data_IF_828431552009
#
_entry.id   IF_828431552009
#
_cell.length_a   1.000
_cell.length_b   1.000
_cell.length_c   1.000
_cell.angle_alpha   90.00
_cell.angle_beta   90.00
_cell.angle_gamma   90.00
#
_symmetry.space_group_name_H-M   'P 1'
#
loop_
_entity.id
_entity.type
_entity.pdbx_description
1 polymer ?
#
# COMPACT_ATOMS: atom_id res chain seq x y z
N UNK A 1 -10.86 45.54 -35.69
CA UNK A 1 -10.45 43.84 -37.06
C UNK A 1 -9.88 43.24 -36.44
N UNK A 2 -11.03 42.06 -36.10
CA UNK A 2 -10.30 40.75 -35.18
C UNK A 2 -10.32 39.36 -36.16
N UNK A 3 -9.47 38.79 -36.10
CA UNK A 3 -9.21 37.21 -36.44
C UNK A 3 -7.63 36.97 -36.13
N UNK A 4 -7.66 36.84 -34.80
CA UNK A 4 -6.54 35.65 -34.89
C UNK A 4 -6.81 34.05 -34.50
N UNK A 5 -7.23 33.16 -35.55
CA UNK A 5 -7.73 32.17 -35.66
C UNK A 5 -6.76 30.85 -34.78
N UNK A 6 -7.97 30.74 -34.03
CA UNK A 6 -7.35 29.37 -33.03
C UNK A 6 -7.24 28.12 -33.62
N UNK A 7 -5.65 27.10 -33.64
CA UNK A 7 -5.55 26.54 -34.41
C UNK A 7 -5.94 25.46 -32.61
N UNK A 8 -7.28 24.33 -33.10
CA UNK A 8 -8.00 23.50 -32.17
C UNK A 8 -6.96 22.54 -32.55
N UNK A 9 -6.12 21.85 -31.78
CA UNK A 9 -5.57 21.04 -31.15
C UNK A 9 -6.29 19.73 -31.43
N UNK A 10 -6.38 18.80 -32.73
CA UNK A 10 -6.68 17.47 -32.45
C UNK A 10 -6.46 16.69 -31.85
N UNK A 11 -7.89 16.40 -31.27
CA UNK A 11 -7.47 15.25 -30.15
C UNK A 11 -7.70 13.58 -30.61
N UNK A 12 -6.49 12.61 -30.09
CA UNK A 12 -6.20 11.62 -30.44
C UNK A 12 -7.34 10.96 -31.24
N UNK A 13 -8.85 11.05 -30.86
CA UNK A 13 -10.06 10.85 -30.87
C UNK A 13 -10.80 11.37 -32.37
N UNK A 14 -9.81 12.19 -32.85
CA UNK A 14 -10.53 12.83 -34.81
C UNK A 14 -10.61 12.18 -35.90
N UNK A 15 -9.76 11.17 -35.63
CA UNK A 15 -9.10 10.05 -36.62
C UNK A 15 -9.81 8.39 -36.25
N UNK A 16 -10.69 8.32 -37.24
CA UNK A 16 -10.80 7.17 -36.82
C UNK A 16 -10.04 5.47 -37.19
N UNK A 17 -9.13 6.26 -38.23
CA UNK A 17 -8.15 5.20 -38.60
C UNK A 17 -6.80 5.31 -37.33
N UNK A 18 -6.67 6.44 -36.87
CA UNK A 18 -5.69 6.26 -35.12
C UNK A 18 -6.26 5.20 -34.03
N UNK A 19 -7.80 5.72 -33.83
CA UNK A 19 -8.61 4.70 -33.26
C UNK A 19 -8.49 3.36 -33.59
N UNK A 20 -8.70 2.71 -34.58
CA UNK A 20 -8.60 1.58 -35.27
C UNK A 20 -7.14 0.88 -34.91
N UNK A 21 -6.44 1.17 -35.53
CA UNK A 21 -4.68 1.08 -35.02
C UNK A 21 -4.79 0.93 -33.40
N UNK A 22 -5.08 2.11 -32.69
CA UNK A 22 -5.15 1.73 -31.22
C UNK A 22 -5.87 0.52 -30.82
N UNK A 23 -7.06 0.27 -31.18
CA UNK A 23 -7.81 -0.88 -30.71
C UNK A 23 -7.47 -2.39 -31.26
N UNK A 24 -6.93 -2.24 -32.73
CA UNK A 24 -5.91 -3.33 -33.22
C UNK A 24 -4.53 -3.48 -32.25
N UNK A 25 -3.84 -2.69 -31.89
CA UNK A 25 -2.52 -3.01 -31.09
C UNK A 25 -2.75 -3.51 -29.91
N UNK A 26 -4.21 -2.68 -29.46
CA UNK A 26 -4.29 -3.26 -27.99
C UNK A 26 -4.83 -4.72 -27.74
N UNK A 27 -5.77 -5.19 -28.89
CA UNK A 27 -6.08 -6.79 -29.14
C UNK A 27 -4.96 -7.26 -29.02
N UNK A 28 -4.20 -7.05 -30.14
CA UNK A 28 -3.00 -7.93 -30.58
C UNK A 28 -2.16 -7.80 -29.27
N UNK A 29 -2.02 -6.97 -28.44
CA UNK A 29 -1.06 -7.16 -27.46
C UNK A 29 -2.23 -7.97 -25.91
N UNK A 30 -3.31 -7.69 -26.12
CA UNK A 30 -3.90 -8.83 -24.94
C UNK A 30 -3.87 -10.14 -25.55
N UNK A 31 -4.18 -10.23 -27.08
CA UNK A 31 -4.31 -11.63 -27.56
C UNK A 31 -2.66 -12.40 -26.87
N UNK A 32 -1.98 -11.55 -27.18
CA UNK A 32 -0.30 -12.50 -27.15
C UNK A 32 -0.37 -12.54 -25.51
N UNK A 33 -1.00 -11.89 -25.28
CA UNK A 33 -0.36 -11.96 -23.26
C UNK A 33 -1.70 -13.26 -22.74
N UNK A 34 -2.72 -13.48 -23.31
CA UNK A 34 -3.64 -14.30 -23.17
C UNK A 34 -2.80 -15.69 -23.46
N UNK A 35 -2.56 -16.08 -25.07
CA UNK A 35 -2.07 -16.90 -25.70
C UNK A 35 -0.69 -17.36 -24.62
N UNK A 36 0.14 -16.51 -24.61
CA UNK A 36 1.68 -17.34 -23.85
C UNK A 36 1.48 -17.07 -22.11
N UNK A 37 0.90 -15.77 -21.73
CA UNK A 37 0.38 -15.44 -20.06
C UNK A 37 -0.46 -16.84 -19.58
N UNK A 38 -1.36 -16.94 -20.31
CA UNK A 38 -3.17 -17.74 -19.81
C UNK A 38 -3.98 -16.46 -19.36
N UNK A 39 -4.87 -17.25 -18.94
CA UNK A 39 -5.99 -16.38 -18.26
C UNK A 39 -6.00 -15.52 -17.17
N UNK A 40 -5.10 -16.19 -16.14
CA UNK A 40 -4.75 -15.32 -15.04
C UNK A 40 -3.82 -14.41 -15.00
N UNK A 41 -2.95 -14.23 -15.90
CA UNK A 41 -2.10 -12.97 -16.18
C UNK A 41 -2.38 -12.08 -16.65
N UNK A 42 -3.41 -12.30 -18.30
CA UNK A 42 -4.65 -11.45 -18.21
C UNK A 42 -5.13 -10.89 -18.02
N UNK A 43 -6.10 -11.41 -17.07
CA UNK A 43 -6.87 -10.95 -15.84
C UNK A 43 -6.44 -9.71 -14.87
N UNK A 44 -5.13 -10.14 -14.32
CA UNK A 44 -3.91 -9.56 -12.85
C UNK A 44 -3.69 -8.48 -13.76
N UNK A 45 -3.33 -8.13 -15.29
CA UNK A 45 -3.12 -7.02 -16.20
C UNK A 45 -3.99 -6.03 -16.41
N UNK A 46 -5.41 -6.80 -16.77
CA UNK A 46 -6.40 -5.70 -17.05
C UNK A 46 -6.68 -5.70 -16.06
N UNK A 47 -7.07 -5.71 -14.62
CA UNK A 47 -7.37 -5.51 -13.00
C UNK A 47 -5.46 -4.28 -12.65
N UNK A 48 -4.78 -4.24 -13.05
CA UNK A 48 -3.51 -3.60 -13.49
C UNK A 48 -3.75 -2.02 -14.33
N UNK A 49 -4.03 -2.42 -15.29
CA UNK A 49 -4.36 -1.55 -16.08
C UNK A 49 -5.61 -0.66 -15.86
N UNK A 50 -6.99 -1.17 -15.15
CA UNK A 50 -8.10 -0.85 -14.22
C UNK A 50 -7.48 0.28 -13.38
N UNK A 51 -6.85 -0.64 -12.57
CA UNK A 51 -6.12 0.08 -11.32
C UNK A 51 -5.29 1.42 -11.51
N UNK A 52 -4.73 1.34 -12.61
CA UNK A 52 -3.87 2.49 -12.93
C UNK A 52 -4.51 3.45 -13.61
N UNK A 53 -5.79 3.17 -14.45
CA UNK A 53 -6.91 4.05 -14.82
C UNK A 53 -7.39 4.75 -13.90
N UNK A 54 -7.62 4.00 -12.83
CA UNK A 54 -8.62 4.62 -11.56
C UNK A 54 -7.74 5.81 -10.89
N UNK A 55 -6.57 5.15 -10.60
CA UNK A 55 -5.53 5.94 -9.90
C UNK A 55 -5.02 6.98 -10.55
N UNK A 56 -5.18 7.39 -12.24
CA UNK A 56 -4.53 8.08 -12.50
C UNK A 56 -6.25 9.69 -13.03
N UNK A 57 -7.15 8.81 -12.53
CA UNK A 57 -8.32 9.64 -12.27
C UNK A 57 -8.51 10.36 -11.11
N UNK A 58 -7.53 9.34 -9.74
CA UNK A 58 -7.96 10.31 -8.26
C UNK A 58 -6.93 9.51 -7.62
N UNK A 59 -5.93 10.60 -7.50
CA UNK A 59 -4.34 9.95 -6.67
C UNK A 59 -5.14 10.03 -5.00
N UNK A 60 -6.21 9.96 -4.85
CA UNK A 60 -6.41 9.52 -3.13
C UNK A 60 -7.32 8.48 -3.35
N UNK A 61 -7.19 7.87 -4.61
CA UNK A 61 -7.69 6.25 -4.68
C UNK A 61 -6.44 5.43 -4.59
N UNK A 62 -5.67 6.05 -5.17
CA UNK A 62 -3.76 5.80 -4.96
C UNK A 62 -3.82 5.60 -3.44
N UNK A 63 -3.82 6.26 -2.59
CA UNK A 63 -3.38 6.45 -1.26
C UNK A 63 -4.11 5.32 -0.12
N UNK A 64 -5.66 5.28 -0.53
CA UNK A 64 -6.25 4.85 0.52
C UNK A 64 -6.46 3.09 -0.18
N UNK A 65 -5.90 2.84 -1.55
CA UNK A 65 -5.07 1.40 -1.62
C UNK A 65 -3.97 0.91 -1.05
N UNK A 66 -3.08 1.69 -0.96
CA UNK A 66 -2.22 2.02 -0.45
C UNK A 66 -2.18 1.55 0.78
N UNK A 67 -3.37 2.30 1.74
CA UNK A 67 -3.23 2.28 3.28
C UNK A 67 -4.06 0.76 3.73
N UNK A 68 -4.82 0.32 2.54
CA UNK A 68 -5.55 -1.03 2.24
C UNK A 68 -4.80 -2.05 2.53
N UNK A 69 -3.87 -1.75 1.15
CA UNK A 69 -2.77 -3.07 1.60
C UNK A 69 -1.92 -3.01 2.50
N UNK A 70 -1.06 -1.93 3.58
CA UNK A 70 -0.59 -2.11 4.34
C UNK A 70 -1.07 -2.56 5.69
N UNK A 71 -2.62 -2.23 5.80
CA UNK A 71 -3.29 -2.32 7.03
C UNK A 71 -3.83 -4.07 7.10
N UNK A 72 -4.43 -4.23 6.02
CA UNK A 72 -4.96 -5.52 5.63
C UNK A 72 -4.57 -6.62 5.22
N UNK A 73 -3.23 -6.58 3.62
CA UNK A 73 -3.00 -7.52 3.24
C UNK A 73 -1.88 -7.17 3.17
N UNK A 74 -0.37 -6.68 4.46
CA UNK A 74 0.84 -6.00 4.11
C UNK A 74 1.74 -7.30 3.68
N UNK A 75 1.38 -8.92 3.73
CA UNK A 75 2.15 -10.28 3.38
C UNK A 75 1.41 -10.54 1.95
N UNK A 76 0.77 -10.12 1.12
CA UNK A 76 -0.03 -10.24 0.09
C UNK A 76 1.04 -10.57 -1.26
N UNK A 77 1.10 -11.04 -2.07
CA UNK A 77 2.53 -10.79 -3.54
C UNK A 77 1.50 -11.42 -4.57
N UNK A 78 1.93 -11.15 -5.98
CA UNK A 78 1.49 -11.99 -7.02
C UNK A 78 1.49 -12.67 -6.82
N UNK A 79 1.02 -14.72 -7.36
CA UNK A 79 0.90 -15.33 -7.35
C UNK A 79 1.36 -16.01 -8.68
N UNK A 80 2.59 -15.22 -9.17
CA UNK A 80 3.24 -15.73 -10.21
C UNK A 80 4.29 -15.32 -10.54
N UNK A 81 5.66 -15.32 -11.23
CA UNK A 81 6.90 -15.34 -10.97
C UNK A 81 7.42 -14.66 -12.52
N UNK A 82 7.83 -13.34 -12.90
CA UNK A 82 7.87 -12.99 -13.84
C UNK A 82 9.48 -12.75 -14.05
N UNK A 83 10.01 -12.25 -12.85
CA UNK A 83 11.67 -12.54 -12.37
C UNK A 83 11.74 -12.28 -10.79
N UNK A 84 11.11 -11.82 -10.66
CA UNK A 84 10.97 -11.20 -9.02
C UNK A 84 9.11 -11.62 -8.68
N UNK A 85 9.12 -11.82 -7.33
CA UNK A 85 7.63 -11.42 -6.84
C UNK A 85 7.26 -10.64 -6.13
N UNK A 86 6.84 -9.32 -7.15
CA UNK A 86 6.23 -8.17 -6.24
C UNK A 86 5.06 -8.21 -4.89
N UNK A 87 5.45 -7.32 -4.26
CA UNK A 87 3.54 -7.58 -2.99
C UNK A 87 3.24 -6.51 -3.99
N UNK A 88 1.98 -6.70 -2.73
CA UNK A 88 0.70 -6.05 -2.95
C UNK A 88 1.40 -4.34 -2.53
N UNK A 89 2.19 -4.42 -1.80
CA UNK A 89 2.50 -3.10 -1.01
C UNK A 89 3.56 -2.35 -2.28
N UNK A 90 4.29 -3.11 -2.94
CA UNK A 90 4.98 -2.81 -4.30
C UNK A 90 4.58 -2.10 -5.56
N UNK A 91 3.59 -2.53 -5.91
CA UNK A 91 2.19 -2.38 -7.00
C UNK A 91 1.77 -1.08 -6.31
N UNK A 92 0.94 -1.40 -5.50
CA UNK A 92 0.65 0.29 -5.17
C UNK A 92 1.42 1.10 -4.56
N UNK A 93 2.19 1.06 -4.16
CA UNK A 93 3.49 2.25 -4.26
C UNK A 93 3.68 2.60 -5.34
N UNK A 94 4.30 1.71 -6.46
CA UNK A 94 4.62 1.79 -8.00
C UNK A 94 3.66 2.41 -8.52
N UNK A 95 2.68 2.33 -8.15
CA UNK A 95 1.51 2.79 -9.25
C UNK A 95 0.84 4.56 -8.88
N UNK A 96 1.30 4.89 -7.79
CA UNK A 96 0.89 5.85 -6.62
C UNK A 96 2.19 6.99 -7.17
N UNK A 97 3.07 6.43 -7.46
CA UNK A 97 4.22 7.19 -7.66
C UNK A 97 4.69 7.50 -8.71
N UNK A 98 4.14 6.30 -9.65
CA UNK A 98 4.46 6.68 -11.34
C UNK A 98 3.23 7.90 -11.73
N UNK A 99 2.20 7.74 -11.07
CA UNK A 99 0.66 8.62 -11.42
C UNK A 99 1.25 9.60 -11.04
N UNK A 100 1.85 10.34 -9.86
CA UNK A 100 2.28 11.49 -9.19
C UNK A 100 3.27 11.92 -10.29
N UNK A 101 4.36 11.19 -10.68
CA UNK A 101 5.33 11.69 -11.75
C UNK A 101 4.59 11.70 -13.24
N UNK A 102 4.23 11.44 -13.63
CA UNK A 102 3.44 11.26 -15.11
C UNK A 102 2.55 12.96 -14.91
N UNK A 103 2.19 12.84 -13.23
CA UNK A 103 1.39 14.18 -13.37
C UNK A 103 2.18 15.59 -13.36
N UNK A 104 3.37 15.42 -12.65
CA UNK A 104 4.57 16.41 -13.40
C UNK A 104 4.59 16.39 -14.66
N UNK A 105 5.43 15.71 -14.90
CA UNK A 105 5.97 15.19 -16.69
C UNK A 105 5.04 16.00 -17.36
N UNK A 106 3.54 15.76 -17.04
CA UNK A 106 2.58 16.20 -18.09
C UNK A 106 2.05 17.42 -18.17
N UNK A 107 2.77 18.39 -16.77
CA UNK A 107 2.35 19.72 -16.29
C UNK A 107 1.29 19.86 -15.71
N UNK A 108 0.53 19.07 -15.25
CA UNK A 108 -0.97 18.99 -14.72
C UNK A 108 -0.50 19.61 -13.04
N UNK A 109 0.94 19.09 -12.65
CA UNK A 109 1.02 19.67 -11.58
C UNK A 109 2.68 20.22 -11.43
N UNK A 110 2.58 21.82 -11.44
CA UNK A 110 3.67 22.57 -11.77
C UNK A 110 4.66 23.14 -10.80
N UNK A 111 3.52 22.80 -9.36
CA UNK A 111 4.71 23.29 -7.97
C UNK A 111 4.74 21.69 -6.95
N UNK A 112 5.55 21.16 -6.63
CA UNK A 112 6.13 20.44 -5.59
C UNK A 112 5.85 21.30 -4.07
N UNK A 113 5.25 21.09 -3.65
CA UNK A 113 5.81 21.46 -1.99
C UNK A 113 6.17 21.00 -0.99
N UNK A 114 7.33 21.47 -0.55
CA UNK A 114 8.32 20.78 0.39
C UNK A 114 7.79 21.54 1.91
N UNK A 115 8.31 20.34 2.66
CA UNK A 115 7.75 20.63 3.44
C UNK A 115 9.38 20.55 4.91
N UNK A 116 9.83 21.63 6.43
CA UNK A 116 10.88 21.20 6.69
C UNK A 116 11.48 19.95 7.00
N UNK A 117 10.49 18.61 6.67
CA UNK A 117 11.07 17.11 7.28
C UNK A 117 11.45 16.47 5.60
N UNK A 118 11.18 17.47 4.59
CA UNK A 118 11.95 17.07 3.01
C UNK A 118 13.21 17.16 3.62
N UNK A 119 13.89 18.11 3.80
CA UNK A 119 15.60 18.24 3.93
C UNK A 119 16.29 17.03 4.67
N UNK A 120 15.70 16.71 5.72
CA UNK A 120 16.54 15.59 6.70
C UNK A 120 16.33 14.44 6.08
N UNK A 121 15.09 14.18 5.29
CA UNK A 121 14.63 12.87 4.55
C UNK A 121 15.29 12.84 3.54
N UNK A 122 15.66 13.98 2.79
CA UNK A 122 16.64 14.11 1.22
C UNK A 122 18.20 13.78 1.90
N UNK A 123 18.35 14.03 3.12
CA UNK A 123 19.89 13.88 3.37
C UNK A 123 19.95 12.57 3.63
N UNK A 124 19.29 11.50 4.70
CA UNK A 124 18.55 10.39 4.63
C UNK A 124 18.95 9.36 3.60
N UNK A 125 17.97 10.12 2.31
CA UNK A 125 18.21 9.36 1.44
C UNK A 125 19.52 9.04 0.58
N UNK A 126 20.26 10.16 0.61
CA UNK A 126 21.93 10.41 0.15
C UNK A 126 22.55 9.53 1.10
N UNK A 127 22.66 9.65 2.05
CA UNK A 127 23.12 8.91 3.50
C UNK A 127 23.13 7.35 2.98
N UNK A 128 21.67 6.95 2.79
CA UNK A 128 21.42 5.28 2.74
C UNK A 128 21.99 5.50 1.40
N UNK A 129 21.94 5.72 0.04
CA UNK A 129 22.07 5.66 -0.77
C UNK A 129 24.16 5.04 -1.25
N UNK A 130 24.69 6.11 0.29
CA UNK A 130 26.50 6.23 0.02
C UNK A 130 26.74 5.13 1.04
N UNK A 131 26.04 4.20 1.95
CA UNK A 131 25.84 3.97 2.58
C UNK A 131 25.78 2.27 1.72
N UNK A 132 25.05 2.26 1.07
CA UNK A 132 24.32 0.65 0.32
C UNK A 132 25.82 0.85 -0.76
N UNK A 133 26.41 1.72 -1.51
CA UNK A 133 27.35 1.84 -2.62
C UNK A 133 28.36 1.48 -1.86
N UNK A 134 29.04 1.79 -0.51
CA UNK A 134 29.90 1.76 0.38
C UNK A 134 29.86 0.48 0.83
N UNK A 135 29.01 -0.52 1.28
CA UNK A 135 28.19 -1.64 1.68
C UNK A 135 28.74 -2.76 0.54
N UNK A 136 28.39 -1.80 -0.62
CA UNK A 136 28.59 -3.30 -2.07
C UNK A 136 30.20 -4.26 -1.69
N UNK A 137 31.39 -3.58 -1.24
CA UNK A 137 32.80 -4.24 -0.68
C UNK A 137 32.26 -5.21 0.31
N UNK A 138 31.51 -5.52 0.81
CA UNK A 138 31.46 -6.32 2.20
C UNK A 138 30.49 -7.57 1.95
N UNK A 139 30.35 -7.44 0.83
CA UNK A 139 28.94 -8.58 0.94
C UNK A 139 28.59 -9.08 -0.45
N UNK A 140 28.12 -9.58 -1.41
CA UNK A 140 27.39 -10.25 -2.43
C UNK A 140 26.09 -9.52 -2.83
N UNK A 141 26.13 -8.61 -3.83
CA UNK A 141 25.07 -8.11 -4.85
C UNK A 141 23.80 -9.26 -4.92
N UNK A 142 22.96 -9.43 -4.66
CA UNK A 142 21.85 -10.11 -4.88
C UNK A 142 20.51 -9.36 -5.22
N UNK A 143 19.76 -10.10 -6.37
CA UNK A 143 18.73 -9.33 -6.45
C UNK A 143 17.79 -9.18 -5.42
N UNK A 144 17.51 -10.04 -4.43
CA UNK A 144 17.04 -9.54 -3.16
C UNK A 144 17.25 -8.17 -2.79
N UNK A 145 18.83 -7.87 -3.01
CA UNK A 145 19.19 -7.12 -1.47
C UNK A 145 18.99 -5.55 -2.39
N UNK A 146 19.48 -5.55 -3.42
CA UNK A 146 18.68 -4.51 -5.00
C UNK A 146 17.29 -4.01 -4.33
N UNK A 147 16.49 -5.50 -4.56
CA UNK A 147 14.66 -5.69 -4.22
C UNK A 147 14.65 -4.33 -3.14
N UNK A 148 14.75 -4.93 -2.20
CA UNK A 148 14.62 -4.66 -0.76
C UNK A 148 15.24 -3.00 -0.59
N UNK A 149 16.31 -2.47 -0.98
CA UNK A 149 16.83 -1.61 -0.67
C UNK A 149 16.20 -0.55 -1.83
N UNK A 150 15.83 -0.84 -3.20
CA UNK A 150 14.74 0.05 -4.00
C UNK A 150 13.17 0.25 -3.32
N UNK A 151 12.80 -1.00 -2.22
CA UNK A 151 11.69 -0.74 -1.88
C UNK A 151 11.98 0.20 -0.56
N UNK A 152 13.00 0.23 0.02
CA UNK A 152 13.13 1.28 1.03
C UNK A 152 13.16 2.74 0.49
N UNK A 153 13.96 2.67 -0.67
CA UNK A 153 14.20 3.89 -1.51
C UNK A 153 12.45 4.50 -2.07
N UNK A 154 12.22 3.65 -2.42
CA UNK A 154 10.29 3.83 -3.25
C UNK A 154 9.63 4.29 -2.01
N UNK A 155 9.79 3.56 -0.17
CA UNK A 155 9.16 3.62 0.59
C UNK A 155 9.36 5.28 0.84
N UNK A 156 10.28 5.53 0.91
CA UNK A 156 11.60 6.66 1.62
C UNK A 156 10.75 8.51 0.69
N UNK A 157 11.05 8.10 -0.49
CA UNK A 157 10.21 8.91 -1.54
C UNK A 157 8.71 8.96 -1.88
N UNK A 158 8.24 8.17 -1.11
CA UNK A 158 6.51 8.16 -0.97
C UNK A 158 6.61 9.14 0.21
N UNK A 159 7.00 9.31 1.14
CA UNK A 159 7.13 10.51 2.07
C UNK A 159 6.89 11.78 1.61
N UNK A 160 7.75 12.29 0.61
CA UNK A 160 7.63 13.60 -0.03
C UNK A 160 6.12 13.54 -0.84
N UNK A 161 5.75 12.26 -1.45
CA UNK A 161 4.19 12.09 -2.18
C UNK A 161 3.01 12.59 -1.30
N UNK A 162 3.18 12.10 -0.02
CA UNK A 162 2.23 11.77 0.99
C UNK A 162 2.38 13.40 1.52
N UNK A 163 3.53 14.22 1.61
CA UNK A 163 3.37 15.62 2.13
C UNK A 163 3.30 16.42 1.05
N UNK A 164 3.12 16.10 -0.29
CA UNK A 164 2.99 17.16 -1.30
C UNK A 164 1.03 17.03 -1.63
N UNK A 165 0.85 15.75 -1.44
CA UNK A 165 -0.81 15.54 -1.31
C UNK A 165 -1.24 16.25 -0.41
N UNK A 166 -1.22 16.07 1.04
CA UNK A 166 -1.58 16.27 2.14
C UNK A 166 -1.45 18.34 2.20
N UNK A 167 -1.89 18.44 1.10
CA UNK A 167 -1.83 20.41 1.45
C UNK A 167 -2.93 21.28 2.12
N UNK A 168 -4.21 20.55 2.28
CA UNK A 168 -5.80 21.10 2.53
C UNK A 168 -5.30 20.02 3.85
N UNK A 169 -6.24 20.76 4.68
CA UNK A 169 -6.71 20.07 5.92
C UNK A 169 -8.21 18.64 5.55
N UNK A 170 -8.63 19.42 4.37
CA UNK A 170 -9.53 18.02 4.06
C UNK A 170 -9.28 16.89 3.50
N UNK A 171 -7.83 16.84 2.87
CA UNK A 171 -6.55 15.76 2.37
C UNK A 171 -6.74 14.94 3.22
N UNK A 172 -5.71 15.70 4.28
CA UNK A 172 -5.22 15.45 5.38
C UNK A 172 -6.51 14.71 6.46
N UNK A 173 -7.26 15.01 6.26
CA UNK A 173 -8.72 14.32 7.50
C UNK A 173 -9.11 13.44 6.82
N UNK A 174 -9.66 13.53 5.94
CA UNK A 174 -9.71 12.08 4.94
C UNK A 174 -8.80 10.59 4.86
N UNK A 175 -7.62 11.14 4.22
CA UNK A 175 -6.70 10.14 4.79
C UNK A 175 -6.43 9.55 6.00
N UNK A 176 -6.44 10.31 7.19
CA UNK A 176 -6.47 9.59 8.82
C UNK A 176 -7.67 8.98 8.81
N UNK A 177 -8.87 9.41 8.54
CA UNK A 177 -9.68 8.47 8.63
C UNK A 177 -9.72 7.30 8.31
N UNK A 178 -9.53 7.17 6.74
CA UNK A 178 -9.52 5.83 5.76
C UNK A 178 -8.45 5.27 6.84
N UNK A 179 -7.16 5.74 6.97
CA UNK A 179 -6.01 5.09 7.82
C UNK A 179 -6.51 4.33 9.19
N UNK A 180 -7.12 5.17 10.03
CA UNK A 180 -8.18 4.70 11.35
C UNK A 180 -9.10 3.44 11.03
N UNK A 181 -9.69 3.65 9.61
CA UNK A 181 -10.98 2.81 9.67
C UNK A 181 -10.06 1.36 9.20
N UNK A 182 -9.39 1.33 8.35
CA UNK A 182 -8.08 0.64 7.91
C UNK A 182 -7.60 -0.13 9.05
N UNK A 183 -7.08 0.26 10.28
CA UNK A 183 -7.03 0.12 11.60
C UNK A 183 -7.72 -0.29 12.27
N UNK A 184 -9.11 -0.03 12.18
CA UNK A 184 -10.17 -0.59 13.23
C UNK A 184 -10.60 -2.00 12.51
N UNK A 185 -10.25 -2.23 11.20
CA UNK A 185 -10.93 -3.07 10.35
C UNK A 185 -9.43 -4.14 10.92
N UNK A 186 -8.45 -3.92 10.15
CA UNK A 186 -7.40 -4.65 10.81
C UNK A 186 -7.67 -5.24 12.17
N UNK A 187 -7.88 -4.41 13.04
CA UNK A 187 -8.18 -5.22 14.73
C UNK A 187 -9.45 -5.55 14.64
N UNK A 188 -10.46 -5.48 14.11
CA UNK A 188 -11.37 -6.24 14.12
C UNK A 188 -11.51 -8.04 13.91
N UNK A 189 -10.39 -7.52 12.04
CA UNK A 189 -9.45 -8.80 11.53
C UNK A 189 -9.30 -9.64 12.67
N UNK A 190 -8.23 -9.20 13.44
CA UNK A 190 -7.24 -9.88 14.24
C UNK A 190 -8.11 -10.61 15.54
N UNK A 191 -8.97 -9.26 16.22
CA UNK A 191 -9.73 -10.45 16.97
C UNK A 191 -10.45 -11.53 16.74
N UNK A 192 -11.68 -10.90 15.47
CA UNK A 192 -12.59 -11.68 14.82
C UNK A 192 -11.61 -13.21 14.88
N UNK A 193 -10.46 -13.39 13.74
CA UNK A 193 -9.82 -14.51 14.07
C UNK A 193 -8.99 -15.14 14.94
N UNK A 194 -8.53 -14.40 16.05
CA UNK A 194 -8.36 -14.90 17.22
C UNK A 194 -9.64 -15.76 17.94
N UNK A 195 -11.04 -15.28 17.82
CA UNK A 195 -11.96 -15.89 18.52
C UNK A 195 -12.30 -16.84 17.85
N UNK A 196 -11.83 -17.66 16.93
CA UNK A 196 -12.08 -18.74 16.22
C UNK A 196 -11.17 -19.52 16.19
N UNK A 197 -11.92 -21.04 16.29
CA UNK A 197 -11.16 -22.34 16.53
C UNK A 197 -9.55 -22.34 15.56
N UNK A 198 -8.46 -22.95 15.84
CA UNK A 198 -7.21 -22.73 15.38
C UNK A 198 -7.36 -22.94 13.72
N UNK A 199 -7.85 -24.34 13.59
CA UNK A 199 -8.17 -24.86 12.48
C UNK A 199 -8.44 -24.06 11.42
N UNK A 200 -9.99 -23.38 12.13
CA UNK A 200 -10.92 -22.60 11.04
C UNK A 200 -10.29 -21.33 11.05
N UNK A 201 -9.36 -20.31 11.90
CA UNK A 201 -8.66 -19.26 11.35
C UNK A 201 -7.24 -19.71 10.41
N UNK A 202 -7.06 -20.82 10.29
CA UNK A 202 -5.61 -21.40 9.72
C UNK A 202 -6.15 -21.85 8.88
N UNK A 203 -7.38 -22.48 8.65
CA UNK A 203 -8.05 -22.61 6.92
C UNK A 203 -8.22 -21.14 6.02
N UNK A 204 -8.66 -19.99 6.86
CA UNK A 204 -9.52 -18.81 6.58
C UNK A 204 -8.25 -18.13 5.95
N UNK A 205 -7.15 -18.36 6.60
CA UNK A 205 -5.80 -17.32 6.36
C UNK A 205 -4.95 -18.24 5.01
N UNK A 206 -5.38 -19.60 4.94
CA UNK A 206 -4.48 -20.12 3.96
C UNK A 206 -5.21 -19.84 2.44
N UNK A 207 -6.60 -19.85 2.43
CA UNK A 207 -7.21 -18.95 1.13
C UNK A 207 -6.31 -17.92 0.85
N UNK A 208 -5.91 -16.90 1.62
CA UNK A 208 -4.83 -15.80 0.99
C UNK A 208 -3.72 -16.67 0.47
N UNK A 209 -3.30 -18.02 0.40
CA UNK A 209 -2.05 -18.45 0.16
C UNK A 209 -1.99 -18.33 -1.98
N UNK A 210 -3.46 -17.88 -2.23
CA UNK A 210 -3.79 -17.71 -3.61
C UNK A 210 -3.31 -16.52 -4.13
N UNK A 211 -3.31 -15.52 -3.74
CA UNK A 211 -2.41 -13.78 -3.43
C UNK A 211 -1.41 -14.20 -3.22
N UNK A 212 -0.46 -15.13 -2.65
CA UNK A 212 1.10 -15.17 -1.94
C UNK A 212 1.08 -15.13 -0.81
N UNK A 213 -0.20 -15.03 0.13
CA UNK A 213 0.31 -14.75 1.14
C UNK A 213 0.99 -16.16 1.68
N UNK A 214 2.15 -16.14 2.92
CA UNK A 214 2.96 -17.17 3.27
C UNK A 214 1.55 -18.58 4.08
N UNK A 215 1.22 -19.29 3.17
CA UNK A 215 0.76 -20.72 3.85
C UNK A 215 1.02 -21.66 4.75
N UNK A 216 0.39 -22.79 4.85
CA UNK A 216 0.93 -23.88 5.87
C UNK A 216 0.25 -23.66 7.12
N UNK A 217 1.07 -23.60 8.71
CA UNK A 217 0.42 -23.24 9.89
C UNK A 217 0.90 -21.84 9.86
N UNK A 218 -0.28 -20.78 10.15
CA UNK A 218 0.55 -19.47 10.40
C UNK A 218 0.40 -18.67 11.10
N UNK A 219 -0.29 -19.72 11.73
CA UNK A 219 -1.05 -19.15 13.88
C UNK A 219 0.18 -19.20 14.77
N UNK A 220 0.48 -18.58 15.84
CA UNK A 220 2.05 -18.17 16.09
C UNK A 220 1.36 -18.30 17.85
N UNK A 221 2.18 -18.93 18.58
CA UNK A 221 1.95 -18.81 20.06
C UNK A 221 3.29 -18.02 20.99
N UNK A 222 2.50 -17.94 22.25
CA UNK A 222 3.78 -17.40 22.86
C UNK A 222 5.35 -18.76 23.16
N UNK A 223 6.34 -18.07 22.71
CA UNK A 223 7.29 -19.30 22.88
C UNK A 223 7.44 -20.13 21.74
N UNK A 224 6.74 -20.05 20.79
CA UNK A 224 6.14 -21.48 19.91
C UNK A 224 5.30 -22.67 20.33
N UNK A 225 4.76 -22.41 21.63
CA UNK A 225 4.39 -23.50 22.35
C UNK A 225 2.90 -23.41 22.50
N UNK A 226 2.44 -24.52 21.37
CA UNK A 226 0.83 -24.53 21.68
C UNK A 226 0.13 -24.79 22.81
N UNK A 227 0.81 -24.89 24.19
CA UNK A 227 0.29 -24.99 25.24
C UNK A 227 0.35 -23.90 26.30
N UNK A 228 0.60 -22.66 25.26
CA UNK A 228 0.51 -20.99 25.49
C UNK A 228 -0.40 -20.23 25.10
N UNK A 229 -0.44 -18.82 25.58
CA UNK A 229 -1.70 -18.42 24.46
C UNK A 229 -1.35 -18.09 23.09
N UNK A 230 -2.37 -18.26 22.48
CA UNK A 230 -2.35 -17.69 20.99
C UNK A 230 -1.81 -16.10 20.84
N UNK A 231 -1.15 -15.77 20.10
CA UNK A 231 -1.14 -14.34 19.88
C UNK A 231 -1.62 -13.95 18.35
N UNK A 232 -2.24 -12.67 18.57
CA UNK A 232 -3.04 -12.58 17.52
C UNK A 232 -2.05 -12.29 16.14
N UNK A 233 -2.74 -12.48 15.03
CA UNK A 233 -1.59 -11.77 13.95
C UNK A 233 -2.73 -10.92 12.90
N UNK A 234 -3.86 -10.96 12.54
CA UNK A 234 -4.73 -10.73 11.79
C UNK A 234 -3.78 -11.18 10.75
N UNK A 235 -3.81 -10.51 9.40
CA UNK A 235 -3.18 -10.91 7.99
C UNK A 235 -1.83 -10.45 7.98
N UNK A 236 -0.79 -10.15 9.24
CA UNK A 236 0.56 -9.39 8.90
C UNK A 236 1.42 -10.85 9.55
N UNK A 237 1.14 -12.29 9.43
CA UNK A 237 1.94 -13.38 9.58
C UNK A 237 2.88 -13.36 10.69
N UNK A 238 3.15 -11.99 11.57
CA UNK A 238 3.86 -12.12 12.41
C UNK A 238 3.62 -11.24 13.16
N UNK A 239 3.17 -11.43 14.87
CA UNK A 239 2.45 -10.63 15.56
C UNK A 239 3.38 -9.18 16.04
N UNK A 240 4.70 -9.08 15.98
CA UNK A 240 5.56 -7.95 16.27
C UNK A 240 5.07 -6.96 15.19
N UNK A 241 5.27 -7.48 14.14
CA UNK A 241 4.81 -6.41 13.02
C UNK A 241 2.88 -5.75 12.83
N UNK A 242 2.41 -6.93 12.86
CA UNK A 242 0.66 -6.45 13.59
C UNK A 242 0.92 -5.36 14.89
N UNK A 243 1.80 -5.78 15.51
CA UNK A 243 1.38 -4.89 17.06
C UNK A 243 2.40 -3.31 16.49
N UNK A 244 3.53 -3.76 15.90
CA UNK A 244 4.19 -2.16 15.53
C UNK A 244 2.88 -1.45 14.71
N UNK A 245 1.95 -2.05 13.67
CA UNK A 245 1.06 -1.24 13.17
C UNK A 245 -0.13 -0.79 14.21
N UNK A 246 -0.57 -1.92 14.66
CA UNK A 246 -1.37 -0.86 15.74
C UNK A 246 -1.27 -0.19 16.74
N UNK A 247 -0.12 -0.12 17.51
CA UNK A 247 0.43 0.82 18.26
C UNK A 247 0.13 2.28 17.34
N UNK A 248 0.96 2.25 16.26
CA UNK A 248 0.73 3.29 15.00
C UNK A 248 -0.36 3.76 14.88
N UNK A 249 -1.21 3.01 14.91
CA UNK A 249 -2.38 3.51 14.41
C UNK A 249 -3.08 3.63 15.91
N UNK A 250 -2.78 3.20 17.15
CA UNK A 250 -3.40 3.43 18.39
C UNK A 250 -2.72 4.59 18.71
N UNK A 251 -1.65 5.48 18.27
CA UNK A 251 -1.48 6.96 18.77
C UNK A 251 -1.82 8.08 17.89
N UNK A 252 -2.35 7.70 16.90
CA UNK A 252 -3.41 8.61 16.11
C UNK A 252 -5.07 8.24 16.58
N UNK A 253 -5.28 7.23 17.12
CA UNK A 253 -6.72 7.18 17.43
C UNK A 253 -7.07 7.46 18.63
N UNK A 254 -5.89 7.45 19.66
CA UNK A 254 -5.86 7.55 21.09
C UNK A 254 -6.49 9.35 21.31
N UNK A 255 -6.08 10.38 20.65
CA UNK A 255 -6.08 11.78 20.82
C UNK A 255 -7.59 12.17 20.11
N UNK A 256 -8.00 11.21 19.45
CA UNK A 256 -9.39 11.48 18.46
C UNK A 256 -10.60 10.83 19.86
N UNK A 257 -10.23 10.31 20.94
CA UNK A 257 -11.09 10.28 21.87
C UNK A 257 -11.85 11.66 22.64
N UNK A 258 -10.37 12.34 22.84
CA UNK A 258 -10.37 13.50 23.63
C UNK A 258 -10.84 14.73 22.89
N UNK A 259 -10.19 14.40 21.49
CA UNK A 259 -10.03 15.86 20.92
C UNK A 259 -11.62 16.85 20.79
N UNK A 260 -11.65 18.08 20.94
CA UNK A 260 -12.78 18.71 20.96
C UNK A 260 -13.09 19.01 19.66
N UNK A 261 -12.62 18.69 18.42
CA UNK A 261 -12.86 18.54 17.62
C UNK A 261 -12.64 17.13 16.54
N UNK A 262 -13.23 16.23 16.97
CA UNK A 262 -12.98 14.51 16.43
C UNK A 262 -13.14 14.51 14.69
N UNK A 263 -12.16 13.82 14.53
CA UNK A 263 -12.83 13.56 13.08
C UNK A 263 -13.83 12.32 12.40
N UNK A 264 -14.25 11.95 13.71
CA UNK A 264 -15.51 10.80 13.93
C UNK A 264 -16.42 11.08 15.17
N UNK A 265 -17.63 10.75 15.32
CA UNK A 265 -18.13 10.79 16.25
C UNK A 265 -17.73 10.18 17.66
N UNK A 266 -17.68 10.93 18.38
CA UNK A 266 -17.33 10.13 20.13
C UNK A 266 -17.32 8.84 20.01
N UNK A 267 -18.49 8.00 19.98
CA UNK A 267 -18.82 6.76 19.93
C UNK A 267 -17.96 6.05 18.93
N UNK A 268 -17.74 6.59 17.91
CA UNK A 268 -16.90 5.78 16.70
C UNK A 268 -15.51 6.16 17.43
N UNK A 269 -15.11 6.66 17.17
CA UNK A 269 -13.67 7.17 18.08
C UNK A 269 -13.32 5.87 18.87
N UNK A 270 -14.05 5.70 20.38
CA UNK A 270 -13.85 5.19 21.22
C UNK A 270 -13.99 3.57 20.52
N UNK A 271 -15.23 2.88 19.90
CA UNK A 271 -15.00 1.69 19.16
C UNK A 271 -13.61 1.84 18.31
N UNK A 272 -13.00 2.59 17.47
CA UNK A 272 -12.08 2.37 16.72
C UNK A 272 -10.75 2.22 17.39
N UNK A 273 -10.81 2.88 18.67
CA UNK A 273 -9.46 3.02 19.33
C UNK A 273 -9.67 1.65 20.26
N UNK A 274 -10.95 1.00 20.44
CA UNK A 274 -11.27 0.02 21.70
C UNK A 274 -10.75 -1.11 20.74
N UNK A 275 -11.12 -1.40 19.61
CA UNK A 275 -10.63 -2.56 18.64
C UNK A 275 -9.39 -2.68 18.24
N UNK A 276 -8.64 -1.46 18.04
CA UNK A 276 -7.29 -1.10 17.89
C UNK A 276 -6.79 -1.87 19.46
N UNK A 277 -7.08 -1.55 20.29
CA UNK A 277 -6.32 -1.48 21.35
C UNK A 277 -6.57 -3.08 22.19
N UNK A 278 -7.67 -3.61 21.66
CA UNK A 278 -7.74 -4.72 22.10
C UNK A 278 -6.55 -5.93 21.05
N UNK A 279 -7.33 -5.63 20.29
CA UNK A 279 -6.34 -6.26 19.24
C UNK A 279 -4.49 -6.55 19.36
N UNK A 280 -4.30 -5.20 19.96
CA UNK A 280 -2.75 -4.90 20.46
C UNK A 280 -2.59 -5.60 21.33
N UNK A 281 -3.49 -6.05 22.59
CA UNK A 281 -3.40 -6.39 23.64
C UNK A 281 -3.16 -8.20 23.20
N UNK A 282 -4.06 -8.79 22.26
CA UNK A 282 -3.64 -10.12 21.79
C UNK A 282 -2.63 -10.70 21.43
N UNK A 283 -1.29 -9.45 20.76
CA UNK A 283 -0.37 -9.77 19.67
C UNK A 283 0.64 -10.00 20.98
N UNK A 284 0.32 -9.68 22.12
CA UNK A 284 1.14 -9.92 23.43
C UNK A 284 2.59 -9.34 22.87
N UNK A 285 3.10 -8.42 22.00
CA UNK A 285 4.21 -7.96 21.89
C UNK A 285 5.13 -7.04 22.68
N UNK A 286 5.57 -7.42 23.19
CA UNK A 286 6.77 -7.19 24.43
C UNK A 286 7.35 -5.72 23.79
N UNK A 287 7.78 -5.73 22.27
CA UNK A 287 8.24 -4.00 21.93
C UNK A 287 6.91 -3.22 21.63
N UNK A 288 5.54 -3.43 21.60
CA UNK A 288 4.57 -2.76 20.93
C UNK A 288 4.28 -2.11 22.38
N UNK A 289 4.44 -2.42 23.79
CA UNK A 289 4.17 -1.62 24.93
C UNK A 289 5.38 -0.62 25.40
N UNK A 290 6.40 -1.03 24.62
CA UNK A 290 7.51 0.32 25.37
C UNK A 290 7.20 1.65 24.58
#
# INVERSE_FOLDING_TARGET
MSIFSAKTAATIADSPLMVGFLVAGTAVVGGLILAFGGPIVAAGLLLSILATLVVLRNLEIGFWGVIGVVCLLPFATLPFKIVITPTFLDLALGAVVAVWALRLVTGRQTRVITAPVTVPLLVFIVVAIFAFIFGLGNGPLTSQLIRRFAELMLSLGFVIIVVDYCRTWERLERLVKVLLLAGAAAGAIGIGLWLLPDELANTILNVLSRIGYPGGNVIRYIEENPDLSERAIGTSVDPNVYGGLLVLLGTVAAPQMLAKRPLFPRWLSTVIFGLIFVALMLTFSRGAFV
#
